data_IF_743603141656
#
_entry.id   IF_743603141656
#
_cell.length_a   1.000
_cell.length_b   1.000
_cell.length_c   1.000
_cell.angle_alpha   90.00
_cell.angle_beta   90.00
_cell.angle_gamma   90.00
#
_symmetry.space_group_name_H-M   'P 1'
#
loop_
_entity.id
_entity.type
_entity.pdbx_description
1 polymer ?
#
# COMPACT_ATOMS: atom_id res chain seq x y z
N UNK A 1 -22.25 1.31 1.18
CA UNK A 1 -21.08 2.03 0.87
C UNK A 1 -20.50 1.18 0.30
N UNK A 2 -20.07 2.05 -1.00
CA UNK A 2 -19.05 1.42 -1.84
C UNK A 2 -17.69 0.96 -0.64
N UNK A 3 -17.42 0.09 -1.64
CA UNK A 3 -16.11 -0.75 -0.22
C UNK A 3 -15.06 0.03 -1.36
N UNK A 4 -13.86 0.51 -0.48
CA UNK A 4 -12.62 1.46 -1.34
C UNK A 4 -11.68 0.02 -0.86
N UNK A 5 -11.19 0.05 -2.35
CA UNK A 5 -10.10 -1.06 -2.92
C UNK A 5 -9.17 -1.20 -2.47
N UNK A 6 -8.45 -2.33 -1.95
CA UNK A 6 -6.89 -1.86 -0.96
C UNK A 6 -6.13 -3.42 -1.49
N UNK A 7 -4.95 -3.09 -1.97
CA UNK A 7 -4.26 -4.01 -2.12
C UNK A 7 -2.85 -4.32 -1.08
N UNK A 8 -2.96 -5.43 -0.95
CA UNK A 8 -2.02 -6.18 0.18
C UNK A 8 -0.86 -6.48 -0.45
N UNK A 9 0.61 -6.21 -0.58
CA UNK A 9 1.80 -6.60 -0.74
C UNK A 9 2.30 -6.83 0.51
N UNK A 10 2.78 -8.61 0.43
CA UNK A 10 3.76 -8.62 1.31
C UNK A 10 4.09 -10.28 1.04
N UNK A 11 5.34 -10.75 1.76
CA UNK A 11 5.25 -12.47 0.68
C UNK A 11 5.48 -12.95 2.54
N UNK A 12 4.51 -12.84 3.34
CA UNK A 12 4.30 -13.10 4.73
C UNK A 12 3.06 -14.06 4.40
N UNK A 13 2.32 -15.06 4.42
CA UNK A 13 1.03 -15.24 4.18
C UNK A 13 0.51 -14.85 5.10
N UNK A 14 1.02 -15.06 6.30
CA UNK A 14 0.27 -15.18 7.65
C UNK A 14 0.25 -13.45 7.78
N UNK A 15 1.10 -12.44 7.62
CA UNK A 15 0.54 -10.87 7.46
C UNK A 15 -0.22 -10.98 6.55
N UNK A 16 -0.53 -11.70 5.05
CA UNK A 16 -1.25 -11.35 4.19
C UNK A 16 -3.01 -11.64 4.53
N UNK A 17 -2.87 -12.54 5.01
CA UNK A 17 -4.62 -12.93 6.06
C UNK A 17 -4.54 -12.14 6.70
N UNK A 18 -3.72 -11.71 7.56
CA UNK A 18 -3.76 -11.14 9.12
C UNK A 18 -4.59 -9.55 8.61
N UNK A 19 -4.36 -9.18 7.74
CA UNK A 19 -4.18 -7.56 7.32
C UNK A 19 -5.62 -7.31 6.65
N UNK A 20 -5.58 -8.68 5.41
CA UNK A 20 -6.71 -9.27 4.50
C UNK A 20 -7.95 -9.11 5.12
N UNK A 21 -7.57 -9.93 6.23
CA UNK A 21 -9.20 -10.09 7.40
C UNK A 21 -9.86 -8.91 7.95
N UNK A 22 -8.73 -8.26 8.73
CA UNK A 22 -8.40 -7.06 9.41
C UNK A 22 -9.72 -6.05 8.55
N UNK A 23 -8.77 -5.86 7.10
CA UNK A 23 -9.64 -4.77 6.09
C UNK A 23 -10.30 -4.89 5.86
N UNK A 24 -10.95 -6.23 5.42
CA UNK A 24 -12.42 -6.90 4.90
C UNK A 24 -13.20 -6.57 6.14
N UNK A 25 -13.34 -6.74 7.48
CA UNK A 25 -13.91 -6.16 8.62
C UNK A 25 -14.26 -4.82 8.47
N UNK A 26 -13.20 -4.30 8.53
CA UNK A 26 -13.45 -2.49 8.79
C UNK A 26 -14.52 -2.04 7.08
N UNK A 27 -14.58 -2.86 6.38
CA UNK A 27 -15.46 -2.76 4.88
C UNK A 27 -14.47 -2.56 3.97
N UNK A 28 -13.37 -2.35 3.71
CA UNK A 28 -12.59 -2.72 3.01
C UNK A 28 -12.66 -3.76 1.77
N UNK A 29 -12.30 -3.53 0.46
CA UNK A 29 -12.10 -4.87 -0.56
C UNK A 29 -10.82 -4.84 -0.67
N UNK A 30 -10.20 -5.68 0.30
CA UNK A 30 -9.12 -5.84 0.36
C UNK A 30 -8.53 -7.27 -0.56
N UNK A 31 -7.84 -6.89 -1.29
CA UNK A 31 -6.90 -8.24 -2.39
C UNK A 31 -5.42 -8.45 -1.39
N UNK A 32 -4.93 -9.42 -2.50
CA UNK A 32 -4.01 -9.32 -1.82
C UNK A 32 -2.20 -10.27 -2.92
N UNK A 33 -1.35 -9.75 -2.55
CA UNK A 33 -0.28 -10.66 -3.69
C UNK A 33 1.00 -10.79 -2.72
N UNK A 34 1.60 -12.28 -3.31
CA UNK A 34 3.10 -12.58 -2.47
C UNK A 34 4.05 -11.79 -3.19
N UNK A 35 3.94 -11.02 -4.21
CA UNK A 35 5.24 -10.63 -4.54
C UNK A 35 5.00 -9.33 -5.50
N UNK A 36 6.03 -9.15 -6.26
CA UNK A 36 5.79 -8.24 -7.42
C UNK A 36 4.59 -8.70 -8.43
N UNK A 37 5.25 -9.73 -8.93
CA UNK A 37 4.70 -10.44 -10.13
C UNK A 37 3.27 -10.56 -9.82
N UNK A 38 2.80 -10.86 -9.00
CA UNK A 38 1.56 -10.91 -8.62
C UNK A 38 0.53 -9.93 -8.42
N UNK A 39 1.19 -8.82 -7.64
CA UNK A 39 1.20 -7.40 -8.10
C UNK A 39 0.25 -7.13 -9.02
N UNK A 40 1.49 -7.17 -9.93
CA UNK A 40 1.41 -6.77 -11.20
C UNK A 40 0.04 -7.06 -11.82
N UNK A 41 -0.12 -8.41 -11.68
CA UNK A 41 -1.29 -9.12 -13.03
C UNK A 41 -2.62 -8.59 -11.93
N UNK A 42 -2.57 -8.83 -10.68
CA UNK A 42 -3.70 -8.31 -9.69
C UNK A 42 -4.08 -6.73 -10.07
N UNK A 43 -2.95 -5.69 -10.61
CA UNK A 43 -3.00 -4.40 -11.02
C UNK A 43 -4.25 -4.35 -12.62
N UNK A 44 -3.60 -5.28 -13.16
CA UNK A 44 -4.88 -5.41 -14.51
C UNK A 44 -6.15 -5.69 -14.31
N UNK A 45 -6.68 -6.11 -13.56
CA UNK A 45 -8.24 -6.12 -13.18
C UNK A 45 -8.89 -5.45 -11.70
N UNK A 46 -8.00 -4.90 -11.25
CA UNK A 46 -8.49 -4.53 -10.12
C UNK A 46 -7.57 -3.55 -9.81
N UNK A 47 -8.08 -1.89 -9.68
CA UNK A 47 -7.90 -1.27 -9.42
C UNK A 47 -7.46 -0.18 -7.91
N UNK A 48 -6.73 -0.46 -7.09
CA UNK A 48 -7.00 -0.15 -5.91
C UNK A 48 -6.71 1.30 -5.74
N UNK A 49 -7.67 2.09 -4.51
CA UNK A 49 -6.90 3.18 -3.95
C UNK A 49 -5.77 3.45 -3.29
N UNK A 50 -5.44 2.19 -2.78
CA UNK A 50 -4.00 2.27 -1.41
C UNK A 50 -3.54 1.14 -1.78
N UNK A 51 -2.47 0.72 -1.87
CA UNK A 51 -1.55 -0.20 -1.46
C UNK A 51 -0.56 0.07 -0.13
N UNK A 52 -0.90 -1.29 -0.08
CA UNK A 52 0.25 -1.50 1.48
C UNK A 52 0.93 -2.35 0.85
N UNK A 53 2.50 -1.86 0.78
CA UNK A 53 4.09 -2.47 0.02
C UNK A 53 4.81 -2.67 1.19
N UNK A 54 4.93 -4.26 1.18
CA UNK A 54 6.38 -4.35 1.62
C UNK A 54 7.51 -3.91 0.88
N UNK A 55 8.21 -3.67 1.21
CA UNK A 55 9.72 -2.69 0.89
C UNK A 55 10.48 -4.12 0.53
N UNK A 56 10.22 -5.12 1.28
CA UNK A 56 11.77 -6.32 0.90
C UNK A 56 10.46 -7.49 0.76
N UNK A 57 10.52 -7.33 -0.47
CA UNK A 57 9.95 -8.47 -1.65
C UNK A 57 10.86 -9.39 -2.19
N UNK A 58 10.74 -10.99 -2.45
CA UNK A 58 11.53 -11.57 -3.56
C UNK A 58 11.58 -11.29 -4.66
N UNK A 59 12.81 -11.42 -5.41
CA UNK A 59 13.06 -10.51 -6.72
C UNK A 59 12.71 -8.88 -6.85
N UNK A 60 12.03 -8.60 -7.27
CA UNK A 60 11.50 -7.13 -7.62
C UNK A 60 11.03 -6.38 -6.02
N UNK A 61 11.76 -5.92 -5.55
CA UNK A 61 11.29 -5.07 -4.12
C UNK A 61 10.47 -3.88 -4.19
N UNK A 62 9.75 -4.00 -3.06
CA UNK A 62 8.74 -3.12 -3.28
C UNK A 62 9.12 -1.62 -3.55
N UNK A 63 10.53 -1.25 -3.40
CA UNK A 63 10.39 0.25 -3.84
C UNK A 63 10.36 0.25 -5.24
N UNK A 64 11.19 -1.20 -5.86
CA UNK A 64 11.11 -0.51 -7.27
C UNK A 64 9.65 -0.53 -7.89
N UNK A 65 8.93 -1.81 -7.64
CA UNK A 65 7.91 -1.58 -7.90
C UNK A 65 6.60 -0.31 -8.06
N UNK A 66 7.46 0.63 -6.69
CA UNK A 66 6.36 1.81 -6.55
C UNK A 66 6.90 2.64 -7.59
N UNK A 67 7.92 2.81 -7.46
CA UNK A 67 9.03 3.64 -8.93
C UNK A 67 7.92 3.01 -9.89
N UNK A 68 7.70 2.10 -10.43
CA UNK A 68 7.06 2.01 -11.64
C UNK A 68 5.69 2.10 -11.54
N UNK A 69 5.04 1.72 -10.42
CA UNK A 69 3.53 2.51 -10.72
C UNK A 69 3.59 3.86 -10.09
N UNK A 70 4.54 4.60 -9.82
CA UNK A 70 4.76 6.32 -9.91
C UNK A 70 4.96 6.66 -11.17
N UNK A 71 5.85 5.55 -12.03
CA UNK A 71 5.88 5.85 -13.36
C UNK A 71 4.63 6.11 -14.50
N UNK A 72 3.65 5.21 -13.90
CA UNK A 72 2.35 4.92 -14.68
C UNK A 72 1.39 5.99 -14.46
N UNK A 73 1.08 6.67 -15.77
CA UNK A 73 -0.35 7.74 -15.62
C UNK A 73 -1.24 6.84 -15.15
N UNK A 74 -1.65 5.94 -15.39
CA UNK A 74 -2.51 4.71 -14.75
C UNK A 74 -2.88 4.23 -13.11
N UNK A 75 -1.54 4.30 -12.92
CA UNK A 75 -1.55 3.84 -11.43
C UNK A 75 -0.23 4.89 -10.53
N UNK A 76 -0.03 5.66 -11.21
CA UNK A 76 0.63 6.90 -10.04
C UNK A 76 -0.69 7.64 -9.10
N UNK A 77 -1.79 7.51 -9.13
CA UNK A 77 -2.59 8.38 -8.67
C UNK A 77 -2.99 7.43 -7.07
N UNK A 78 -2.67 6.33 -7.25
CA UNK A 78 -2.78 5.23 -6.24
C UNK A 78 -2.08 5.17 -4.85
N UNK A 79 -2.26 5.81 -3.66
CA UNK A 79 -1.56 6.14 -2.66
C UNK A 79 -0.47 4.76 -1.85
N UNK A 80 0.48 5.02 -2.04
CA UNK A 80 1.65 3.74 -1.95
C UNK A 80 2.04 4.09 -0.12
N UNK A 81 1.84 2.88 0.45
CA UNK A 81 2.13 2.72 2.06
C UNK A 81 2.82 1.80 1.94
N UNK A 82 4.45 2.35 2.59
CA UNK A 82 5.42 1.45 2.28
C UNK A 82 5.29 0.45 4.10
N UNK A 83 5.15 -1.14 4.04
CA UNK A 83 5.74 -1.75 5.50
C UNK A 83 7.10 -1.83 5.26
N UNK A 84 7.62 -1.14 6.37
CA UNK A 84 9.31 -1.36 6.83
C UNK A 84 9.63 -2.17 8.06
N UNK A 85 10.69 -2.56 8.18
CA UNK A 85 10.84 -2.80 9.52
C UNK A 85 12.18 -1.99 10.23
N UNK A 86 12.43 -0.93 8.94
CA UNK A 86 13.74 -0.26 9.64
C UNK A 86 13.62 1.25 9.15
N UNK A 87 12.23 1.74 9.87
CA UNK A 87 11.98 2.91 9.40
C UNK A 87 12.89 4.05 10.39
N UNK A 88 13.54 3.51 11.38
CA UNK A 88 14.54 4.65 11.83
C UNK A 88 15.79 4.61 11.52
N UNK A 89 16.23 3.59 10.17
CA UNK A 89 17.61 3.73 10.00
C UNK A 89 17.54 4.64 8.26
N UNK A 90 16.88 5.54 7.61
CA UNK A 90 16.70 5.95 6.34
C UNK A 90 15.81 5.43 5.51
N UNK A 91 14.70 4.54 6.26
CA UNK A 91 14.02 4.16 5.01
C UNK A 91 13.01 5.11 4.89
N UNK A 92 12.94 5.96 5.75
CA UNK A 92 11.65 6.59 5.67
C UNK A 92 12.21 7.48 4.28
N UNK A 93 13.14 8.04 4.19
CA UNK A 93 13.89 8.68 2.88
C UNK A 93 13.64 8.10 1.67
N UNK A 94 14.52 6.27 1.80
CA UNK A 94 14.33 5.41 0.79
C UNK A 94 12.41 5.27 -0.02
N UNK A 95 11.91 5.29 0.68
CA UNK A 95 10.42 5.10 0.40
C UNK A 95 9.89 6.62 -0.46
N UNK A 96 10.11 7.79 0.61
CA UNK A 96 9.74 8.95 -0.44
C UNK A 96 10.25 9.10 -1.66
N UNK A 97 11.72 8.88 -1.74
CA UNK A 97 12.24 9.11 -3.19
C UNK A 97 11.63 8.34 -3.90
N UNK A 98 11.35 7.09 -3.75
CA UNK A 98 10.50 6.05 -4.56
C UNK A 98 9.05 6.22 -5.01
N UNK A 99 8.56 7.57 -4.15
CA UNK A 99 7.54 7.58 -4.24
C UNK A 99 6.35 7.23 -3.94
N UNK A 100 6.72 7.16 -2.31
CA UNK A 100 5.60 6.57 -1.72
C UNK A 100 4.98 7.51 -1.18
N UNK A 101 3.45 7.42 -0.33
CA UNK A 101 2.56 8.64 -0.03
C UNK A 101 3.31 8.50 1.42
N UNK A 102 3.55 7.44 2.26
CA UNK A 102 3.76 7.47 3.73
C UNK A 102 4.48 5.93 3.96
N UNK A 103 4.74 5.75 5.00
CA UNK A 103 5.22 4.02 5.48
C UNK A 103 4.79 3.61 6.62
N UNK A 104 4.59 2.45 7.19
CA UNK A 104 4.10 2.12 8.31
C UNK A 104 5.14 1.11 8.69
N UNK A 105 5.55 1.51 10.17
CA UNK A 105 6.35 0.20 10.46
C UNK A 105 5.90 -1.25 11.49
N UNK A 106 6.41 -2.21 10.71
CA UNK A 106 6.44 -3.61 10.93
C UNK A 106 6.81 -3.54 12.65
N UNK A 107 6.10 -4.37 13.34
CA UNK A 107 4.81 -5.01 12.67
C UNK A 107 3.49 -4.19 13.07
N UNK A 108 3.00 -4.51 11.88
CA UNK A 108 1.55 -3.89 11.69
C UNK A 108 1.29 -3.56 12.75
N UNK A 109 0.31 -2.28 13.76
CA UNK A 109 -0.07 -2.33 15.05
C UNK A 109 -1.59 -2.70 14.51
N UNK A 110 -2.35 -3.37 14.59
CA UNK A 110 -3.88 -4.33 13.70
C UNK A 110 -5.00 -2.97 14.32
N UNK A 111 -5.13 -2.06 15.65
CA UNK A 111 -6.08 -1.75 16.12
C UNK A 111 -5.99 -0.31 15.40
N UNK A 112 -4.68 0.10 14.95
CA UNK A 112 -4.54 1.44 14.46
C UNK A 112 -4.95 1.64 12.84
N UNK A 113 -4.64 0.31 12.26
CA UNK A 113 -4.04 0.02 10.92
C UNK A 113 -5.62 0.46 10.22
N UNK A 114 -6.86 0.41 10.06
CA UNK A 114 -8.07 1.15 9.43
C UNK A 114 -7.79 2.54 9.62
N UNK A 115 -7.91 2.92 10.74
CA UNK A 115 -7.80 4.58 11.14
C UNK A 115 -6.85 4.92 10.20
N UNK A 116 -5.29 4.55 10.32
CA UNK A 116 -4.54 4.98 9.19
C UNK A 116 -4.72 4.85 8.11
N UNK A 117 -5.32 3.88 7.27
CA UNK A 117 -5.66 3.90 6.05
C UNK A 117 -6.96 4.94 5.70
N UNK A 118 -7.56 5.04 6.74
CA UNK A 118 -8.69 6.04 6.10
C UNK A 118 -7.99 7.20 6.26
N UNK A 119 -7.20 7.57 7.00
CA UNK A 119 -6.65 9.14 7.06
C UNK A 119 -6.27 8.99 5.25
N UNK A 120 -5.13 8.26 4.97
CA UNK A 120 -4.32 8.50 4.11
C UNK A 120 -5.82 8.96 3.06
N UNK A 121 -6.51 7.76 2.66
CA UNK A 121 -7.30 7.56 1.99
C UNK A 121 -8.56 9.04 1.67
N UNK A 122 -8.64 9.54 2.90
CA UNK A 122 -9.25 11.11 2.80
C UNK A 122 -8.42 12.23 2.63
N UNK A 123 -7.06 12.06 3.18
CA UNK A 123 -6.09 13.07 2.61
C UNK A 123 -5.69 12.90 1.33
N UNK A 124 -5.85 11.97 0.85
CA UNK A 124 -6.05 11.77 -1.21
C UNK A 124 -7.03 12.61 -1.52
N UNK A 125 -8.02 12.13 -0.97
CA UNK A 125 -9.42 12.92 -1.70
C UNK A 125 -9.46 14.47 -1.36
N UNK A 126 -8.97 15.00 0.03
CA UNK A 126 -8.99 16.24 0.21
C UNK A 126 -7.91 16.90 -0.87
N UNK A 127 -6.78 16.49 -0.56
CA UNK A 127 -5.64 17.07 -1.37
C UNK A 127 -5.96 17.06 -3.09
N UNK A 128 -6.75 16.39 -3.71
CA UNK A 128 -7.14 16.41 -5.17
C UNK A 128 -7.66 17.67 -5.16
N UNK A 129 -8.65 18.06 -4.38
CA UNK A 129 -9.74 18.85 -4.23
C UNK A 129 -8.92 20.09 -3.93
N UNK A 130 -8.11 20.14 -3.62
CA UNK A 130 -7.37 21.19 -2.55
C UNK A 130 -6.00 21.96 -3.11
N UNK A 131 -5.65 20.86 -4.57
CA UNK A 131 -4.76 20.99 -5.12
C UNK A 131 -4.92 22.38 -6.11
N UNK A 132 -6.49 22.50 -6.25
CA UNK A 132 -6.60 23.72 -7.21
C UNK A 132 -6.46 24.74 -6.66
#
# INVERSE_FOLDING_TARGET
MPREPILIVDDNPVNLKLVRVLLAGAGYDARTASDAEEALEVLREFRPKLILMDIQLPGMDGLELTRRLKANPETRGIVVLALTAYAMKGDDKRTLEAGCDGYISKPVDTRTLPATIEQYLSRDATHGGRET
#
